data_IF_248453496223
#
_entry.id   IF_248453496223
#
_cell.length_a   1.000
_cell.length_b   1.000
_cell.length_c   1.000
_cell.angle_alpha   90.00
_cell.angle_beta   90.00
_cell.angle_gamma   90.00
#
_symmetry.space_group_name_H-M   'P 1'
#
loop_
_entity.id
_entity.type
_entity.pdbx_description
1 polymer ?
#
# COMPACT_ATOMS: atom_id res chain seq x y z
N UNK A 1 -32.14 -18.69 12.39
CA UNK A 1 -32.15 -18.07 11.42
C UNK A 1 -32.87 -17.94 9.89
N UNK A 2 -33.20 -16.59 9.41
CA UNK A 2 -34.04 -17.03 8.44
C UNK A 2 -33.76 -17.56 6.91
N UNK A 3 -34.73 -17.86 6.15
CA UNK A 3 -34.24 -18.51 5.13
C UNK A 3 -34.63 -17.91 3.88
N UNK A 4 -33.79 -18.02 2.54
CA UNK A 4 -34.75 -17.00 1.79
C UNK A 4 -34.33 -18.50 0.55
N UNK A 5 -35.06 -18.24 -0.64
CA UNK A 5 -34.84 -18.96 -1.86
C UNK A 5 -34.32 -17.99 -3.13
N UNK A 6 -33.39 -18.31 -3.64
CA UNK A 6 -32.57 -17.84 -4.83
C UNK A 6 -33.71 -17.46 -6.21
N UNK A 7 -34.11 -16.44 -6.57
CA UNK A 7 -35.01 -15.61 -7.42
C UNK A 7 -34.37 -16.01 -9.19
N UNK A 8 -33.29 -15.16 -8.86
CA UNK A 8 -32.33 -14.52 -10.05
C UNK A 8 -31.20 -14.58 -10.01
N UNK A 9 -30.41 -14.55 -11.08
CA UNK A 9 -29.60 -15.06 -10.92
C UNK A 9 -28.63 -14.06 -11.94
N UNK A 10 -27.99 -13.20 -11.97
CA UNK A 10 -27.45 -12.39 -13.11
C UNK A 10 -26.23 -12.24 -12.84
N UNK A 11 -25.18 -13.11 -13.62
CA UNK A 11 -23.80 -12.92 -13.26
C UNK A 11 -23.30 -12.84 -11.95
N UNK A 12 -22.43 -12.15 -11.07
CA UNK A 12 -22.19 -11.91 -9.71
C UNK A 12 -23.49 -11.49 -8.56
N UNK A 13 -24.56 -11.45 -9.20
CA UNK A 13 -25.19 -10.60 -8.74
C UNK A 13 -26.81 -11.30 -8.75
N UNK A 14 -27.44 -11.93 -7.19
CA UNK A 14 -28.20 -13.05 -6.77
C UNK A 14 -29.26 -12.25 -5.95
N UNK A 15 -30.45 -12.27 -6.66
CA UNK A 15 -31.37 -11.71 -6.00
C UNK A 15 -31.87 -12.84 -5.06
N UNK A 16 -32.23 -12.81 -4.01
CA UNK A 16 -33.00 -13.92 -2.66
C UNK A 16 -34.38 -13.08 -2.37
N UNK A 17 -35.55 -14.07 -2.17
CA UNK A 17 -36.33 -14.11 -1.44
C UNK A 17 -36.62 -14.68 0.16
N UNK A 18 -37.07 -13.55 0.94
CA UNK A 18 -37.39 -14.35 2.27
C UNK A 18 -38.73 -14.18 2.43
N UNK A 19 -39.03 -14.48 3.45
CA UNK A 19 -40.77 -13.93 4.48
C UNK A 19 -40.28 -12.72 4.69
N UNK A 20 -41.17 -11.56 4.37
CA UNK A 20 -41.26 -10.34 4.92
C UNK A 20 -41.13 -10.40 6.31
N UNK A 21 -41.21 -10.42 7.03
CA UNK A 21 -40.79 -10.31 8.72
C UNK A 21 -39.67 -10.85 9.14
N UNK A 22 -38.61 -11.13 7.88
CA UNK A 22 -37.34 -12.02 8.04
C UNK A 22 -36.19 -11.60 6.90
N UNK A 23 -36.27 -10.80 6.66
CA UNK A 23 -35.63 -9.56 5.26
C UNK A 23 -34.25 -9.53 6.27
N UNK A 24 -32.76 -10.24 5.67
CA UNK A 24 -31.70 -9.84 6.34
C UNK A 24 -30.87 -8.22 6.10
N UNK A 25 -30.36 -7.54 7.12
CA UNK A 25 -29.75 -6.76 6.77
C UNK A 25 -29.07 -6.10 5.73
N UNK A 26 -28.37 -5.08 5.53
CA UNK A 26 -27.60 -5.07 4.31
C UNK A 26 -26.47 -5.02 4.66
N UNK A 27 -25.36 -5.83 4.60
CA UNK A 27 -23.99 -6.53 4.60
C UNK A 27 -24.26 -7.97 5.65
N UNK A 28 -25.15 -8.69 5.77
CA UNK A 28 -25.30 -9.42 5.88
C UNK A 28 -25.27 -10.74 5.43
N UNK A 29 -24.32 -11.77 5.82
CA UNK A 29 -23.93 -12.99 4.76
C UNK A 29 -24.73 -13.66 4.61
N UNK A 30 -25.42 -14.35 3.75
CA UNK A 30 -25.87 -15.53 3.03
C UNK A 30 -25.03 -16.56 2.81
N UNK A 31 -25.06 -17.50 3.47
CA UNK A 31 -24.63 -19.19 2.84
C UNK A 31 -26.24 -20.39 1.90
N UNK A 32 -25.38 -20.22 1.03
CA UNK A 32 -26.54 -21.01 0.06
C UNK A 32 -26.00 -22.66 0.30
N UNK A 33 -27.19 -23.12 0.67
CA UNK A 33 -27.17 -24.86 1.18
C UNK A 33 -26.67 -25.69 -0.08
N UNK A 34 -25.98 -26.39 0.16
CA UNK A 34 -25.32 -27.42 -0.68
C UNK A 34 -24.22 -27.02 -1.31
N UNK A 35 -23.78 -25.33 -1.41
CA UNK A 35 -22.78 -25.06 -2.06
C UNK A 35 -21.68 -24.70 -1.32
N UNK A 36 -20.69 -23.78 -1.34
CA UNK A 36 -19.58 -23.28 -0.37
C UNK A 36 -19.81 -21.39 -0.69
N UNK A 37 -20.78 -21.27 -2.17
CA UNK A 37 -21.12 -19.76 -2.00
C UNK A 37 -21.40 -19.33 -1.16
N UNK A 38 -20.38 -17.78 -0.45
CA UNK A 38 -21.32 -16.72 0.58
C UNK A 38 -21.82 -16.06 -0.61
N UNK A 39 -22.97 -15.14 -0.01
CA UNK A 39 -23.52 -14.13 -0.70
C UNK A 39 -23.22 -13.11 0.36
N UNK A 40 -23.46 -12.01 -0.36
CA UNK A 40 -23.85 -10.53 1.06
C UNK A 40 -24.65 -9.53 0.31
N UNK A 41 -25.33 -9.35 0.75
CA UNK A 41 -26.43 -7.77 1.40
C UNK A 41 -26.12 -6.86 0.33
N UNK A 42 -26.73 -6.37 -0.57
CA UNK A 42 -26.07 -5.05 -0.72
C UNK A 42 -27.95 -3.97 -0.82
N UNK A 43 -28.78 -4.39 -0.94
CA UNK A 43 -30.03 -3.93 -0.98
C UNK A 43 -31.36 -4.70 -1.11
N UNK A 44 -32.19 -3.66 -0.52
CA UNK A 44 -33.40 -4.48 -0.17
C UNK A 44 -34.67 -4.30 -1.22
N UNK A 45 -34.79 -4.41 -2.09
CA UNK A 45 -35.61 -4.20 -3.48
C UNK A 45 -37.35 -4.32 -2.49
N UNK A 46 -37.47 -4.72 -1.94
CA UNK A 46 -39.06 -4.87 -1.54
C UNK A 46 -39.52 -6.41 -1.40
N UNK A 47 -40.99 -6.15 -0.97
CA UNK A 47 -41.49 -7.57 -1.01
C UNK A 47 -40.54 -8.99 -0.28
N UNK A 48 -39.81 -8.61 0.40
CA UNK A 48 -38.94 -9.83 0.91
C UNK A 48 -37.69 -10.18 0.04
N UNK A 49 -37.42 -9.36 -0.92
CA UNK A 49 -36.49 -9.67 -1.97
C UNK A 49 -35.17 -8.67 -1.60
N UNK A 50 -34.12 -9.83 -1.72
CA UNK A 50 -33.03 -8.70 -1.17
C UNK A 50 -31.79 -9.21 -2.13
N UNK A 51 -31.00 -8.27 -2.54
CA UNK A 51 -30.31 -8.38 -3.96
C UNK A 51 -28.93 -8.96 -3.27
N UNK A 52 -28.51 -9.49 -3.15
CA UNK A 52 -26.81 -9.61 -3.01
C UNK A 52 -25.17 -10.02 -3.84
N UNK A 53 -24.34 -10.01 -3.71
CA UNK A 53 -23.40 -10.38 -4.35
C UNK A 53 -22.45 -11.69 -4.24
N UNK A 54 -22.26 -12.44 -5.09
CA UNK A 54 -21.61 -13.20 -4.79
C UNK A 54 -20.24 -13.10 -4.41
N UNK A 55 -19.63 -14.31 -3.75
CA UNK A 55 -18.36 -14.38 -3.09
C UNK A 55 -17.78 -15.72 -3.60
N UNK A 56 -17.39 -15.85 -4.79
CA UNK A 56 -16.96 -16.99 -5.81
C UNK A 56 -17.70 -16.85 -6.77
N UNK A 57 -17.87 -18.07 -7.43
CA UNK A 57 -18.16 -17.84 -9.06
C UNK A 57 -19.79 -18.89 -8.69
N UNK A 58 -20.51 -18.13 -9.40
CA UNK A 58 -21.97 -18.71 -9.59
C UNK A 58 -22.51 -19.34 -10.46
N UNK A 59 -20.98 -20.12 -11.65
CA UNK A 59 -21.36 -21.22 -12.28
C UNK A 59 -22.18 -22.09 -11.55
N UNK A 60 -23.42 -22.79 -11.99
CA UNK A 60 -24.19 -23.59 -11.39
C UNK A 60 -25.14 -23.72 -10.18
N UNK A 61 -24.86 -22.43 -10.01
CA UNK A 61 -26.48 -21.88 -8.90
C UNK A 61 -27.70 -22.25 -9.96
N UNK A 62 -28.69 -22.52 -9.35
CA UNK A 62 -29.94 -22.87 -9.75
C UNK A 62 -30.98 -21.81 -8.65
N UNK A 63 -31.86 -21.76 -9.56
CA UNK A 63 -33.65 -21.21 -8.97
C UNK A 63 -33.80 -21.77 -7.65
N UNK A 64 -34.29 -21.39 -6.68
CA UNK A 64 -34.64 -22.19 -5.88
C UNK A 64 -34.08 -22.84 -4.66
N UNK A 65 -32.76 -22.81 -4.75
CA UNK A 65 -31.79 -23.04 -3.77
C UNK A 65 -32.13 -22.07 -2.78
N UNK A 66 -31.55 -22.90 -1.50
CA UNK A 66 -32.17 -22.29 -0.40
C UNK A 66 -30.89 -21.44 -0.27
N UNK A 67 -31.32 -20.30 0.59
CA UNK A 67 -29.89 -18.95 0.95
C UNK A 67 -30.07 -19.14 2.82
N UNK A 68 -29.44 -19.31 3.43
CA UNK A 68 -29.40 -18.84 5.17
C UNK A 68 -29.03 -17.87 5.58
N UNK A 69 -29.41 -17.16 5.94
CA UNK A 69 -29.17 -15.63 6.62
C UNK A 69 -28.29 -16.25 7.94
N UNK A 70 -26.96 -15.65 8.12
CA UNK A 70 -26.11 -16.09 8.94
C UNK A 70 -25.94 -15.16 10.18
N UNK A 71 -26.86 -13.56 10.16
CA UNK A 71 -27.47 -12.69 10.77
C UNK A 71 -26.46 -11.95 11.37
N UNK A 72 -25.34 -12.04 10.49
CA UNK A 72 -24.24 -11.16 10.64
C UNK A 72 -23.72 -10.42 9.84
N UNK A 73 -22.18 -9.70 9.43
CA UNK A 73 -21.74 -9.44 8.33
C UNK A 73 -20.78 -10.61 8.10
N UNK A 74 -19.99 -10.69 6.91
CA UNK A 74 -18.64 -11.30 7.15
C UNK A 74 -17.94 -11.52 7.83
N UNK A 75 -17.42 -12.76 8.45
CA UNK A 75 -16.58 -12.60 9.84
C UNK A 75 -15.57 -13.82 9.60
N UNK A 76 -14.37 -13.00 9.73
CA UNK A 76 -12.84 -13.40 9.39
C UNK A 76 -12.39 -13.72 10.40
N UNK A 77 -11.21 -14.68 10.18
CA UNK A 77 -10.42 -15.07 11.43
C UNK A 77 -9.27 -13.84 11.93
N UNK A 78 -9.26 -13.45 12.99
CA UNK A 78 -8.23 -12.69 13.56
C UNK A 78 -6.99 -13.11 14.48
N UNK A 79 -6.23 -11.97 14.54
CA UNK A 79 -4.92 -12.75 15.88
C UNK A 79 -3.79 -13.62 15.30
N UNK A 80 -3.04 -13.44 16.17
CA UNK A 80 -1.65 -14.29 16.06
C UNK A 80 -1.44 -15.67 15.05
N UNK A 81 -2.43 -15.88 14.75
CA UNK A 81 -2.78 -17.56 14.13
C UNK A 81 -2.83 -17.49 12.70
N UNK A 82 -2.90 -15.86 12.26
CA UNK A 82 -3.13 -15.46 11.25
C UNK A 82 -1.64 -15.05 10.13
N UNK A 83 -0.68 -15.08 10.96
CA UNK A 83 0.77 -14.59 10.56
C UNK A 83 0.97 -15.62 9.82
N UNK A 84 2.06 -15.28 9.12
CA UNK A 84 2.50 -16.44 8.29
C UNK A 84 1.54 -17.32 7.12
N UNK A 85 0.21 -17.27 7.43
CA UNK A 85 -1.06 -17.55 6.59
C UNK A 85 -1.68 -16.73 5.51
N UNK A 86 -1.89 -17.59 4.27
CA UNK A 86 -2.55 -16.90 3.12
C UNK A 86 -4.20 -17.35 3.09
N UNK A 87 -4.58 -16.37 2.91
CA UNK A 87 -6.29 -16.50 3.26
C UNK A 87 -7.15 -15.81 1.99
N UNK A 88 -8.38 -16.55 1.77
CA UNK A 88 -9.22 -15.29 0.94
C UNK A 88 -10.00 -14.22 1.34
N UNK A 89 -10.72 -13.67 0.76
CA UNK A 89 -11.78 -12.81 1.34
C UNK A 89 -12.44 -13.44 2.10
N UNK A 90 -12.61 -14.74 2.37
CA UNK A 90 -14.02 -15.25 3.16
C UNK A 90 -12.74 -15.51 4.66
N UNK A 91 -11.61 -15.56 4.32
CA UNK A 91 -10.89 -15.93 5.50
C UNK A 91 -10.57 -17.09 6.00
N UNK A 92 -10.75 -17.98 4.57
CA UNK A 92 -10.37 -19.56 4.74
C UNK A 92 -9.08 -19.59 3.69
N UNK A 93 -8.21 -20.65 4.45
CA UNK A 93 -6.87 -20.53 4.15
C UNK A 93 -6.67 -21.25 2.90
N UNK A 94 -5.69 -20.40 1.71
CA UNK A 94 -5.83 -21.36 0.63
C UNK A 94 -4.05 -21.53 0.58
N UNK A 95 -3.62 -21.69 1.94
CA UNK A 95 -1.91 -22.15 1.56
C UNK A 95 -1.82 -23.56 1.96
N UNK A 96 -2.45 -24.39 1.95
CA UNK A 96 -2.93 -25.70 2.34
C UNK A 96 -1.84 -25.97 3.67
N UNK A 97 -1.49 -25.59 4.31
CA UNK A 97 -0.96 -25.43 5.77
C UNK A 97 -1.99 -26.30 6.66
N UNK A 98 -3.16 -26.52 6.19
CA UNK A 98 -4.05 -26.61 7.68
C UNK A 98 -5.48 -25.77 8.23
N UNK A 99 -5.92 -25.82 8.81
CA UNK A 99 -6.70 -24.65 9.77
C UNK A 99 -5.91 -23.60 10.21
N UNK A 100 -6.80 -22.53 9.89
CA UNK A 100 -6.32 -21.25 10.68
C UNK A 100 -6.72 -21.39 11.89
N UNK A 101 -5.55 -21.26 12.93
CA UNK A 101 -5.75 -21.36 14.29
C UNK A 101 -6.17 -19.91 14.44
N UNK A 102 -7.19 -19.20 15.29
CA UNK A 102 -8.16 -17.90 15.26
C UNK A 102 -8.48 -18.23 16.55
N UNK A 103 -8.53 -17.55 17.53
CA UNK A 103 -9.24 -17.61 18.75
C UNK A 103 -10.33 -16.58 18.42
N UNK A 104 -10.33 -15.41 17.71
CA UNK A 104 -11.55 -14.60 17.10
C UNK A 104 -11.91 -14.77 15.90
N UNK A 105 -12.89 -14.51 15.45
CA UNK A 105 -13.83 -13.75 14.58
C UNK A 105 -14.37 -12.35 14.20
N UNK A 106 -13.80 -11.34 13.60
CA UNK A 106 -14.30 -10.33 13.25
C UNK A 106 -14.78 -10.02 12.33
N UNK A 107 -16.14 -9.07 12.01
CA UNK A 107 -17.09 -8.61 10.54
C UNK A 107 -15.89 -7.63 9.90
N UNK A 108 -15.90 -7.92 8.75
CA UNK A 108 -15.22 -6.96 7.71
C UNK A 108 -15.65 -5.45 7.58
N UNK A 109 -17.09 -5.05 7.78
CA UNK A 109 -17.59 -4.20 7.73
C UNK A 109 -17.47 -3.39 9.22
N UNK A 110 -17.17 -2.75 9.31
CA UNK A 110 -16.63 -2.01 10.61
C UNK A 110 -17.24 -0.56 10.82
N UNK A 111 -17.23 0.40 11.47
CA UNK A 111 -17.29 1.68 11.67
C UNK A 111 -15.88 2.30 11.74
N UNK A 112 -15.35 3.71 10.46
CA UNK A 112 -14.46 4.41 11.17
C UNK A 112 -14.02 4.66 12.76
N UNK A 113 -13.04 4.69 13.27
CA UNK A 113 -12.50 5.31 14.73
C UNK A 113 -13.38 6.46 14.85
N UNK A 114 -13.92 6.83 16.13
CA UNK A 114 -14.40 8.36 16.53
C UNK A 114 -13.32 9.39 16.26
N UNK A 115 -14.02 10.43 16.45
CA UNK A 115 -12.64 11.67 16.67
C UNK A 115 -12.31 11.70 18.05
N UNK A 116 -12.72 11.42 18.91
CA UNK A 116 -12.31 11.03 20.76
C UNK A 116 -11.46 10.14 20.23
N UNK A 117 -11.77 9.06 19.41
CA UNK A 117 -10.26 7.92 19.76
C UNK A 117 -8.93 7.99 18.72
N UNK A 118 -8.69 9.15 17.61
CA UNK A 118 -8.10 9.93 16.96
C UNK A 118 -6.94 10.40 17.95
N UNK A 119 -5.60 9.67 17.64
CA UNK A 119 -4.52 10.23 18.08
C UNK A 119 -4.38 11.80 17.57
N UNK A 120 -3.71 12.30 18.33
CA UNK A 120 -2.88 13.94 18.06
C UNK A 120 -2.11 14.28 17.58
N UNK A 121 -1.05 13.20 17.66
CA UNK A 121 0.68 13.37 17.60
C UNK A 121 0.98 12.56 16.37
N UNK A 122 1.71 13.75 15.40
CA UNK A 122 2.47 13.41 14.31
C UNK A 122 3.49 12.69 14.35
N UNK A 123 4.11 11.75 14.97
CA UNK A 123 5.43 11.11 14.94
C UNK A 123 5.92 10.51 13.43
N UNK A 124 6.84 10.72 12.88
CA UNK A 124 8.07 10.18 11.96
C UNK A 124 8.27 8.98 12.32
N UNK A 125 7.83 8.30 11.19
CA UNK A 125 8.45 6.51 10.97
C UNK A 125 9.57 7.15 10.07
N UNK A 126 10.65 6.19 10.85
CA UNK A 126 11.70 6.09 10.00
C UNK A 126 11.65 4.65 9.37
N UNK A 127 11.81 4.75 7.91
CA UNK A 127 11.88 3.51 7.01
C UNK A 127 13.30 3.34 6.54
N UNK A 128 14.31 3.69 6.95
CA UNK A 128 15.80 3.76 6.52
C UNK A 128 16.13 3.66 4.93
N UNK A 129 15.13 4.31 4.61
CA UNK A 129 15.48 4.08 2.77
C UNK A 129 15.68 6.18 2.84
N UNK A 130 16.77 6.62 2.29
CA UNK A 130 17.34 7.82 2.41
C UNK A 130 16.50 8.69 1.49
N UNK A 131 15.88 8.33 0.22
CA UNK A 131 15.51 9.58 -0.33
C UNK A 131 13.39 9.18 0.19
N UNK A 132 13.41 8.28 1.08
CA UNK A 132 11.80 8.51 1.74
C UNK A 132 12.14 9.60 2.44
N UNK A 133 13.15 9.03 3.41
CA UNK A 133 13.28 9.10 5.00
C UNK A 133 13.88 11.01 4.67
N UNK A 134 14.36 11.39 3.52
CA UNK A 134 14.80 12.72 3.38
C UNK A 134 13.35 13.06 2.79
N UNK A 135 12.92 13.02 1.47
CA UNK A 135 12.21 14.12 0.64
C UNK A 135 10.80 13.84 0.91
N UNK A 136 10.57 12.25 1.45
CA UNK A 136 8.61 11.86 1.90
C UNK A 136 8.50 11.72 2.88
N UNK A 137 9.39 11.79 3.86
CA UNK A 137 8.88 10.80 5.42
C UNK A 137 7.62 10.50 5.01
N UNK A 138 7.53 9.82 6.51
CA UNK A 138 5.64 8.77 6.96
C UNK A 138 6.12 9.28 7.92
N UNK A 139 4.47 9.31 8.05
CA UNK A 139 4.19 9.87 9.78
C UNK A 139 3.83 8.10 9.94
N UNK A 140 3.86 7.82 11.17
CA UNK A 140 2.80 6.65 11.94
C UNK A 140 1.54 6.87 11.73
N UNK A 141 1.11 5.88 11.50
CA UNK A 141 -0.53 5.53 11.71
C UNK A 141 -0.83 6.72 9.83
N UNK A 142 -0.19 6.59 8.89
CA UNK A 142 -0.48 7.90 8.01
C UNK A 142 -0.52 6.74 6.74
N UNK A 143 -1.53 7.48 5.28
CA UNK A 143 -1.06 6.58 4.43
C UNK A 143 -0.22 6.85 3.52
N UNK A 144 0.29 6.03 2.94
CA UNK A 144 1.07 6.25 1.39
C UNK A 144 0.53 5.97 0.64
N UNK A 145 1.00 6.31 -0.75
CA UNK A 145 0.96 6.15 -1.61
C UNK A 145 1.69 5.87 -2.72
N UNK A 146 1.74 4.82 -3.38
CA UNK A 146 3.37 3.94 -3.75
C UNK A 146 2.99 4.12 -5.51
N UNK A 147 3.12 5.10 -6.33
CA UNK A 147 3.11 5.18 -7.63
C UNK A 147 3.63 4.65 -8.59
N UNK A 148 3.32 4.29 -9.66
CA UNK A 148 4.66 3.89 -10.70
C UNK A 148 3.86 3.06 -11.42
N UNK A 149 4.62 2.86 -12.88
CA UNK A 149 4.56 2.33 -14.05
C UNK A 149 5.18 0.42 -13.61
N UNK A 150 4.43 -0.68 -14.35
CA UNK A 150 4.72 -1.77 -14.52
C UNK A 150 6.63 -2.01 -14.42
N UNK A 151 7.57 -2.63 -13.58
CA UNK A 151 8.81 -3.28 -13.29
C UNK A 151 9.66 -1.80 -12.73
N UNK A 152 9.05 -0.94 -11.97
CA UNK A 152 10.11 0.08 -11.31
C UNK A 152 9.94 -0.25 -9.98
N UNK A 153 9.88 -1.41 -10.00
CA UNK A 153 10.66 -2.03 -8.56
C UNK A 153 9.38 -1.73 -7.08
N UNK A 154 8.23 -1.95 -7.54
CA UNK A 154 7.10 -1.32 -6.60
C UNK A 154 7.20 -2.39 -5.54
N UNK A 155 7.08 -3.70 -6.07
CA UNK A 155 7.06 -5.18 -4.68
C UNK A 155 8.63 -5.26 -3.84
N UNK A 156 9.87 -4.98 -4.69
CA UNK A 156 10.71 -4.72 -3.69
C UNK A 156 11.05 -3.89 -2.92
N UNK A 157 10.30 -2.73 -3.15
CA UNK A 157 10.40 -1.16 -2.35
C UNK A 157 9.31 -1.86 -0.91
N UNK A 158 8.09 -2.40 -1.21
CA UNK A 158 6.89 -2.70 -0.34
C UNK A 158 7.68 -3.99 0.55
N UNK A 159 8.77 -4.88 0.29
CA UNK A 159 9.08 -5.74 0.63
C UNK A 159 10.46 -5.51 1.72
N UNK A 160 11.16 -4.23 1.06
CA UNK A 160 12.34 -3.50 1.93
C UNK A 160 11.31 -2.94 3.43
N UNK A 161 10.66 -2.15 2.64
CA UNK A 161 9.74 -1.81 3.87
C UNK A 161 9.31 -2.39 4.88
N UNK A 162 8.86 -3.67 4.67
CA UNK A 162 8.52 -4.90 5.78
C UNK A 162 9.87 -5.16 6.33
N UNK A 163 10.91 -5.44 5.54
CA UNK A 163 11.95 -5.90 6.26
C UNK A 163 12.67 -4.94 7.03
N UNK A 164 12.50 -3.40 6.72
CA UNK A 164 13.21 -2.97 7.81
C UNK A 164 12.23 -2.29 8.84
N UNK A 165 10.98 -2.08 8.58
CA UNK A 165 10.20 -1.68 9.69
C UNK A 165 9.91 -3.01 10.55
N UNK A 166 9.92 -4.30 10.65
CA UNK A 166 9.83 -5.52 11.46
C UNK A 166 11.09 -5.71 12.01
N UNK A 167 12.33 -5.23 11.42
CA UNK A 167 13.47 -5.33 12.46
C UNK A 167 13.89 -4.07 13.10
N UNK A 168 12.99 -2.72 12.70
CA UNK A 168 13.77 -1.74 13.18
C UNK A 168 12.48 -1.60 14.33
N UNK A 169 10.90 -2.18 14.05
CA UNK A 169 10.14 -1.78 14.86
C UNK A 169 9.47 -2.89 15.17
N UNK A 170 8.69 -3.55 16.56
CA UNK A 170 8.78 -4.77 16.36
C UNK A 170 6.92 -5.02 16.16
N UNK A 171 7.00 -4.34 15.08
CA UNK A 171 5.59 -4.06 14.14
C UNK A 171 5.33 -5.78 13.16
N UNK A 172 4.17 -5.67 13.00
CA UNK A 172 3.33 -6.63 12.31
C UNK A 172 2.56 -6.00 11.64
N UNK A 173 2.58 -6.96 9.88
CA UNK A 173 2.50 -6.20 8.76
C UNK A 173 1.09 -6.97 8.43
N UNK A 174 0.05 -6.98 7.57
CA UNK A 174 -0.97 -7.42 6.57
C UNK A 174 -0.44 -6.50 5.53
N UNK A 175 -0.67 -7.87 3.99
CA UNK A 175 -0.46 -7.67 3.41
C UNK A 175 -1.93 -7.93 2.24
N UNK A 176 -3.00 -7.02 1.66
CA UNK A 176 -3.62 -7.55 1.05
C UNK A 176 -3.64 -7.18 -0.48
N UNK A 177 -4.03 -8.36 -0.96
CA UNK A 177 -3.70 -8.74 -2.70
C UNK A 177 -5.13 -8.59 -3.09
N UNK A 178 -5.17 -7.46 -3.61
CA UNK A 178 -6.50 -6.39 -4.07
C UNK A 178 -6.23 -6.67 -5.86
N UNK A 179 -6.93 -8.16 -6.47
CA UNK A 179 -7.28 -7.79 -8.18
C UNK A 179 -5.58 -7.90 -7.97
N UNK A 180 -4.70 -8.77 -7.93
CA UNK A 180 -3.40 -9.06 -8.52
C UNK A 180 -3.31 -9.97 -8.75
N UNK A 181 -2.32 -10.15 -9.80
CA UNK A 181 -1.83 -11.96 -10.54
C UNK A 181 -1.62 -12.77 -9.29
N UNK A 182 -1.64 -13.79 -9.82
CA UNK A 182 -1.05 -14.84 -8.90
C UNK A 182 -0.20 -15.13 -8.79
N UNK A 183 0.61 -15.41 -10.23
CA UNK A 183 2.16 -14.99 -9.76
C UNK A 183 3.10 -14.54 -9.33
N UNK A 184 2.27 -13.01 -9.08
CA UNK A 184 3.20 -12.16 -8.63
C UNK A 184 3.31 -12.10 -6.97
N UNK A 185 1.62 -12.75 -6.32
CA UNK A 185 1.17 -13.34 -5.21
C UNK A 185 2.27 -14.22 -4.56
N UNK A 186 2.07 -15.64 -5.80
CA UNK A 186 3.42 -16.32 -5.50
C UNK A 186 4.76 -15.98 -5.33
N UNK A 187 4.91 -15.30 -6.02
CA UNK A 187 6.84 -14.86 -6.16
C UNK A 187 7.03 -14.18 -5.01
N UNK A 188 5.64 -13.01 -3.95
CA UNK A 188 6.01 -12.25 -3.08
C UNK A 188 5.62 -13.28 -1.63
N UNK A 189 4.65 -14.31 -1.64
CA UNK A 189 5.31 -15.51 -1.06
C UNK A 189 6.82 -16.31 -0.52
N UNK A 190 6.92 -16.53 -1.70
CA UNK A 190 8.20 -17.01 -1.49
C UNK A 190 9.30 -16.73 -1.03
N UNK A 191 9.44 -14.97 -1.73
CA UNK A 191 10.60 -13.95 -0.96
C UNK A 191 10.58 -14.12 0.36
N UNK A 192 9.45 -13.68 0.86
CA UNK A 192 8.92 -13.72 2.37
C UNK A 192 9.47 -14.40 3.10
N UNK A 193 9.61 -15.91 2.22
CA UNK A 193 9.71 -17.29 3.48
C UNK A 193 11.24 -17.15 3.31
N UNK A 194 11.65 -16.85 2.15
CA UNK A 194 13.18 -17.03 1.83
C UNK A 194 13.73 -15.67 2.91
N UNK A 195 13.30 -14.81 2.81
CA UNK A 195 13.65 -13.33 3.82
C UNK A 195 13.71 -13.79 5.43
N UNK A 196 12.76 -14.87 5.90
CA UNK A 196 12.60 -14.88 6.84
C UNK A 196 11.90 -13.82 7.75
N UNK A 197 10.73 -13.60 6.84
CA UNK A 197 9.84 -12.38 7.49
C UNK A 197 8.53 -12.91 7.80
N UNK A 198 7.63 -14.20 6.76
CA UNK A 198 6.80 -15.07 6.84
C UNK A 198 6.11 -14.75 8.15
N UNK A 199 6.60 -15.16 9.49
CA UNK A 199 5.88 -15.18 10.95
C UNK A 199 5.59 -13.99 11.27
N UNK A 200 5.59 -12.65 10.76
CA UNK A 200 5.29 -11.43 10.84
C UNK A 200 4.49 -10.52 10.22
N UNK A 201 4.28 -12.10 9.06
CA UNK A 201 2.93 -11.35 8.01
C UNK A 201 1.63 -11.73 7.64
N UNK A 202 -0.10 -11.28 8.44
CA UNK A 202 -0.52 -12.20 7.58
C UNK A 202 -0.88 -11.73 5.96
N UNK A 203 -1.22 -12.65 5.44
CA UNK A 203 -1.64 -12.46 3.93
C UNK A 203 -3.31 -12.38 3.52
N UNK A 204 -4.12 -11.60 2.88
CA UNK A 204 -5.05 -12.16 2.08
C UNK A 204 -4.84 -11.64 0.63
N UNK A 205 -5.60 -12.75 0.03
CA UNK A 205 -5.65 -12.23 -1.22
C UNK A 205 -7.27 -12.36 -2.01
N UNK A 206 -7.92 -11.72 -2.66
CA UNK A 206 -8.37 -11.84 -4.14
C UNK A 206 -8.20 -11.57 -5.09
N UNK A 207 -7.63 -12.22 -6.24
CA UNK A 207 -7.19 -11.90 -7.70
C UNK A 207 -7.83 -12.02 -8.29
N UNK A 208 -6.82 -11.75 -9.79
CA UNK A 208 -7.72 -11.16 -10.57
C UNK A 208 -8.57 -12.35 -11.47
N UNK A 209 -8.30 -13.04 -10.89
CA UNK A 209 -9.16 -14.34 -11.32
C UNK A 209 -10.80 -14.94 -10.82
N UNK A 210 -10.72 -13.83 -9.52
CA UNK A 210 -11.56 -14.03 -8.56
C UNK A 210 -12.90 -13.05 -8.90
N UNK A 211 -14.04 -13.49 -9.13
CA UNK A 211 -15.39 -12.32 -9.42
C UNK A 211 -14.88 -10.70 -8.84
N UNK A 212 -15.59 -9.99 -8.86
CA UNK A 212 -15.55 -8.71 -8.60
C UNK A 212 -15.65 -8.86 -7.24
N UNK A 213 -16.89 -9.48 -6.41
CA UNK A 213 -17.36 -9.17 -5.10
C UNK A 213 -16.32 -9.39 -4.32
N UNK A 214 -15.83 -10.52 -4.54
CA UNK A 214 -14.24 -11.10 -3.65
C UNK A 214 -12.89 -9.98 -4.02
N UNK A 215 -13.16 -9.46 -5.27
CA UNK A 215 -12.17 -8.04 -4.99
C UNK A 215 -12.51 -6.74 -4.72
N UNK A 216 -13.52 -6.81 -4.35
CA UNK A 216 -14.28 -5.36 -3.67
C UNK A 216 -14.45 -5.59 -2.23
N UNK A 217 -14.10 -6.91 -1.71
CA UNK A 217 -14.16 -7.20 -0.02
C UNK A 217 -12.92 -7.36 0.40
N UNK A 218 -12.19 -7.97 -0.35
CA UNK A 218 -10.23 -8.35 0.03
C UNK A 218 -9.56 -7.28 0.96
N UNK A 219 -9.93 -6.22 0.15
CA UNK A 219 -9.36 -4.77 1.28
C UNK A 219 -9.72 -4.50 2.57
N UNK A 220 -10.96 -5.15 2.73
CA UNK A 220 -11.53 -4.92 4.09
C UNK A 220 -11.11 -5.81 5.12
N UNK A 221 -11.38 -6.95 4.41
CA UNK A 221 -10.31 -8.41 4.94
C UNK A 221 -9.35 -8.09 5.80
N UNK A 222 -7.99 -7.90 4.76
CA UNK A 222 -6.67 -7.37 5.16
C UNK A 222 -7.33 -6.13 6.40
N UNK A 223 -8.16 -4.99 6.09
CA UNK A 223 -8.04 -3.60 7.08
C UNK A 223 -8.42 -4.72 8.64
N UNK A 224 -9.29 -5.41 8.21
CA UNK A 224 -9.79 -6.00 9.63
C UNK A 224 -9.34 -6.64 10.44
N UNK A 225 -8.32 -7.67 10.11
CA UNK A 225 -6.88 -8.09 10.32
C UNK A 225 -6.04 -6.63 11.09
N UNK A 226 -5.91 -6.06 10.27
CA UNK A 226 -4.77 -4.81 11.12
C UNK A 226 -5.42 -4.04 12.24
N UNK A 227 -6.75 -3.68 11.95
CA UNK A 227 -7.66 -3.30 13.06
C UNK A 227 -7.56 -4.27 14.70
N UNK A 228 -7.05 -5.43 14.53
CA UNK A 228 -7.56 -6.09 15.35
C UNK A 228 -5.95 -5.89 16.17
N UNK A 229 -4.95 -6.38 15.10
CA UNK A 229 -3.58 -5.64 16.09
C UNK A 229 -3.33 -5.13 16.25
N UNK A 230 -4.07 -3.53 16.08
CA UNK A 230 -4.28 -2.15 16.52
C UNK A 230 -4.93 -1.91 17.66
N UNK A 231 -6.38 -2.89 17.71
CA UNK A 231 -6.87 -2.26 18.75
C UNK A 231 -6.99 -3.59 20.16
N UNK A 232 -6.19 -5.00 19.72
CA UNK A 232 -6.18 -5.43 20.90
C UNK A 232 -5.05 -5.48 21.48
N UNK A 233 -5.13 -5.20 22.56
CA UNK A 233 -4.29 -4.89 23.59
C UNK A 233 -3.08 -5.72 24.29
N UNK A 234 -1.77 -5.70 24.18
CA UNK A 234 -0.71 -6.18 25.22
C UNK A 234 -1.09 -6.16 26.42
N UNK A 235 -0.22 -6.84 27.25
CA UNK A 235 0.08 -6.82 28.54
C UNK A 235 0.21 -5.78 29.41
N UNK A 236 1.24 -4.92 28.30
CA UNK A 236 1.44 -3.12 28.92
C UNK A 236 0.49 -2.65 28.62
N UNK A 237 -0.79 -2.80 27.96
CA UNK A 237 -2.40 -1.79 27.86
C UNK A 237 -2.36 -1.40 26.60
N UNK A 238 -1.10 -1.59 25.57
CA UNK A 238 -1.43 -0.60 24.46
C UNK A 238 -1.45 -1.78 23.55
N UNK A 239 -1.94 -1.28 21.77
CA UNK A 239 -2.42 -1.79 20.89
C UNK A 239 -1.02 -1.55 20.11
N UNK A 240 -0.27 -2.21 19.06
CA UNK A 240 0.51 -2.77 17.95
C UNK A 240 0.78 -1.53 16.89
N UNK A 241 1.93 -1.32 16.42
CA UNK A 241 2.03 -0.59 15.32
C UNK A 241 2.09 -1.51 14.28
N UNK A 242 0.66 -1.39 13.32
CA UNK A 242 0.72 -2.35 12.23
C UNK A 242 1.20 -1.77 10.71
N UNK A 243 1.45 -2.38 9.99
CA UNK A 243 1.58 -1.68 8.43
C UNK A 243 0.37 -2.52 7.81
N UNK A 244 -0.22 -2.01 6.57
CA UNK A 244 -1.06 -2.45 5.90
C UNK A 244 -0.77 -2.06 4.75
N UNK A 245 -0.20 -3.42 4.08
CA UNK A 245 -0.01 -3.00 2.63
C UNK A 245 -1.56 -3.50 1.90
N UNK A 246 -1.92 -2.11 0.72
CA UNK A 246 -2.79 -2.22 0.15
C UNK A 246 -2.09 -2.53 -1.50
N UNK A 247 -2.14 -3.74 -2.43
CA UNK A 247 -1.84 -3.90 -3.81
C UNK A 247 -2.65 -4.56 -3.92
N UNK A 248 -3.57 -3.90 -5.42
CA UNK A 248 -3.51 -2.47 -5.92
C UNK A 248 -5.24 -1.66 -5.23
N UNK A 249 -5.18 -0.63 -4.87
CA UNK A 249 -6.02 -0.30 -3.91
C UNK A 249 -6.97 0.59 -5.24
N UNK A 250 -6.14 0.67 -6.66
CA UNK A 250 -7.45 0.78 -8.15
C UNK A 250 -7.76 0.07 -8.23
N UNK A 251 -7.63 -1.51 -8.27
CA UNK A 251 -8.37 -2.36 -8.26
C UNK A 251 -10.20 -2.62 -7.41
N UNK A 252 -9.31 -1.95 -6.29
CA UNK A 252 -10.79 -2.24 -5.26
C UNK A 252 -11.68 -1.24 -6.38
N UNK A 253 -11.51 -0.02 -6.55
CA UNK A 253 -12.14 0.69 -7.06
C UNK A 253 -12.85 0.01 -9.15
N UNK A 254 -11.98 -0.41 -9.29
CA UNK A 254 -12.72 -1.03 -10.44
C UNK A 254 -13.41 -2.32 -9.81
N UNK A 255 -12.97 -2.85 -9.35
CA UNK A 255 -14.30 -4.08 -9.09
C UNK A 255 -15.38 -3.37 -8.42
N UNK A 256 -15.36 -2.45 -7.68
CA UNK A 256 -16.68 -1.30 -7.30
C UNK A 256 -17.19 -0.88 -8.58
N UNK A 257 -17.05 -0.54 -9.45
CA UNK A 257 -17.35 -0.07 -10.75
C UNK A 257 -17.94 -1.32 -11.60
N UNK A 258 -17.41 -2.57 -11.68
CA UNK A 258 -17.86 -3.67 -12.50
C UNK A 258 -19.40 -4.42 -10.86
N UNK A 259 -19.33 -4.05 -9.67
CA UNK A 259 -20.65 -4.33 -9.10
C UNK A 259 -21.37 -3.27 -9.05
N UNK A 260 -21.26 -1.74 -9.10
CA UNK A 260 -22.49 -0.94 -9.21
C UNK A 260 -23.33 -0.93 -10.76
N UNK A 261 -22.54 -1.30 -11.67
CA UNK A 261 -23.27 -1.68 -13.10
C UNK A 261 -23.87 -3.00 -13.36
N UNK A 262 -23.22 -3.91 -12.31
CA UNK A 262 -24.27 -5.39 -12.03
C UNK A 262 -25.29 -4.65 -11.08
N UNK A 263 -25.17 -4.18 -10.08
CA UNK A 263 -26.25 -4.00 -9.21
C UNK A 263 -27.44 -3.24 -10.28
N UNK A 264 -27.23 -2.25 -11.68
CA UNK A 264 -27.87 -1.25 -11.91
C UNK A 264 -27.98 -0.08 -11.53
N UNK A 265 -27.42 0.51 -11.04
CA UNK A 265 -26.70 1.90 -10.66
C UNK A 265 -26.37 2.62 -12.20
N UNK A 266 -26.80 3.76 -11.83
CA UNK A 266 -26.21 4.55 -13.47
C UNK A 266 -24.71 4.79 -12.99
N UNK A 267 -23.80 4.90 -13.69
CA UNK A 267 -23.08 5.26 -13.87
C UNK A 267 -22.37 6.86 -14.16
N UNK A 268 -21.25 7.16 -13.03
CA UNK A 268 -21.01 8.54 -13.02
C UNK A 268 -19.77 8.85 -13.97
N UNK A 269 -18.82 9.92 -13.71
CA UNK A 269 -17.64 10.65 -14.49
C UNK A 269 -16.77 8.97 -14.96
N UNK A 270 -16.71 8.58 -16.35
CA UNK A 270 -15.74 8.13 -16.88
C UNK A 270 -16.21 6.80 -16.73
N UNK A 271 -17.71 6.54 -16.25
CA UNK A 271 -18.16 5.43 -15.86
C UNK A 271 -17.87 4.67 -14.39
N UNK A 272 -17.59 5.14 -13.89
CA UNK A 272 -16.78 4.74 -12.52
C UNK A 272 -18.46 4.97 -11.40
N UNK A 273 -18.40 4.19 -10.24
CA UNK A 273 -19.36 4.08 -9.25
C UNK A 273 -20.25 5.69 -9.12
N UNK A 274 -21.38 5.90 -8.27
CA UNK A 274 -21.65 7.15 -8.47
C UNK A 274 -21.32 7.03 -6.30
N UNK A 275 -21.27 6.06 -6.17
CA UNK A 275 -20.68 5.82 -4.52
C UNK A 275 -19.18 5.93 -4.19
N UNK A 276 -18.30 6.02 -5.20
CA UNK A 276 -16.74 6.22 -5.11
C UNK A 276 -16.12 6.48 -3.85
N UNK A 277 -16.72 7.94 -4.03
CA UNK A 277 -16.06 8.53 -2.95
C UNK A 277 -16.24 7.94 -1.51
N UNK A 278 -17.82 7.43 -1.14
CA UNK A 278 -18.09 7.24 -0.40
C UNK A 278 -17.90 5.43 -0.03
N UNK A 279 -17.82 4.75 -0.88
CA UNK A 279 -16.91 3.47 -0.88
C UNK A 279 -15.27 3.59 -0.81
N UNK A 280 -14.86 4.56 -0.91
CA UNK A 280 -13.25 4.76 -0.67
C UNK A 280 -12.96 5.78 0.43
N UNK A 281 -14.10 6.50 1.15
CA UNK A 281 -13.96 7.12 2.90
C UNK A 281 -14.34 6.20 3.41
N UNK A 282 -15.05 5.05 3.21
CA UNK A 282 -15.17 3.63 4.15
C UNK A 282 -13.99 3.17 4.69
N UNK A 283 -13.20 2.73 3.49
CA UNK A 283 -12.52 1.84 3.42
C UNK A 283 -10.97 2.88 4.18
N UNK A 284 -11.12 4.15 3.56
CA UNK A 284 -10.16 4.54 3.91
C UNK A 284 -9.69 5.15 5.51
N UNK A 285 -10.42 5.88 6.27
CA UNK A 285 -10.96 6.24 7.27
C UNK A 285 -11.19 5.47 8.49
N UNK A 286 -11.10 4.69 8.19
CA UNK A 286 -10.62 3.02 9.52
C UNK A 286 -8.79 3.38 9.28
N UNK A 287 -7.97 3.16 8.44
CA UNK A 287 -7.29 3.57 8.43
C UNK A 287 -6.06 4.28 8.80
N UNK A 288 -5.92 4.44 10.40
CA UNK A 288 -5.95 5.54 11.25
C UNK A 288 -5.43 5.42 12.44
N UNK A 289 -4.63 6.04 12.85
CA UNK A 289 -3.80 5.74 14.47
C UNK A 289 -5.09 6.62 15.29
N UNK A 290 -5.24 5.30 16.48
CA UNK A 290 -5.89 5.85 17.23
C UNK A 290 -4.71 5.80 18.76
N UNK A 291 -5.94 6.25 19.72
CA UNK A 291 -4.94 6.00 21.16
C UNK A 291 -4.68 4.79 21.65
N UNK A 292 -5.36 3.58 20.85
CA UNK A 292 -4.52 2.30 21.25
C UNK A 292 -3.27 1.90 20.90
N UNK A 293 -3.28 2.34 19.63
CA UNK A 293 -2.40 1.54 18.46
C UNK A 293 -2.13 2.46 16.75
N UNK A 294 -1.45 2.14 15.92
CA UNK A 294 -1.71 3.19 14.79
C UNK A 294 -1.45 1.72 13.31
N UNK A 295 -2.28 2.36 12.46
CA UNK A 295 -2.27 1.79 10.81
C UNK A 295 -1.84 2.65 10.31
N UNK A 296 -0.29 2.63 9.48
CA UNK A 296 0.68 2.75 8.67
C UNK A 296 -0.08 2.25 7.51
N UNK A 297 -0.54 2.62 6.64
CA UNK A 297 -0.87 2.42 4.93
C UNK A 297 0.33 2.09 3.86
N UNK A 298 0.36 1.31 3.12
CA UNK A 298 1.46 1.63 2.08
C UNK A 298 0.28 1.23 1.00
N UNK A 299 0.28 2.10 0.15
CA UNK A 299 -0.94 1.26 -1.04
C UNK A 299 -0.85 1.69 -1.89
N UNK A 300 0.03 0.70 -3.35
CA UNK A 300 0.02 0.40 -4.45
C UNK A 300 -1.23 1.58 -4.98
N UNK A 301 -0.95 2.43 -5.94
CA UNK A 301 -2.01 3.22 -6.75
C UNK A 301 -1.42 3.01 -8.36
N UNK A 302 -2.32 2.73 -8.73
CA UNK A 302 -1.91 2.22 -10.33
C UNK A 302 -2.80 3.89 -11.05
N UNK A 303 -2.44 4.20 -11.82
CA UNK A 303 -3.01 5.61 -12.70
C UNK A 303 -2.87 5.12 -14.26
N UNK A 304 -4.24 5.21 -14.47
CA UNK A 304 -5.04 4.71 -15.23
C UNK A 304 -4.36 5.46 -16.81
N UNK A 305 -3.57 4.96 -17.34
CA UNK A 305 -3.06 5.75 -19.00
C UNK A 305 -2.47 7.22 -18.37
N UNK A 306 -1.47 6.92 -17.17
CA UNK A 306 -0.74 8.27 -16.91
C UNK A 306 -1.29 9.43 -16.50
N UNK A 307 -3.11 9.33 -16.18
CA UNK A 307 -3.45 10.46 -16.11
C UNK A 307 -4.05 10.80 -14.57
N UNK A 308 -3.47 11.39 -13.84
CA UNK A 308 -3.74 11.93 -12.78
C UNK A 308 -5.02 12.54 -12.21
N UNK A 309 -5.77 13.00 -12.92
CA UNK A 309 -7.48 13.56 -13.10
C UNK A 309 -8.33 12.76 -13.28
N UNK A 310 -8.24 11.70 -13.22
CA UNK A 310 -9.14 10.43 -13.01
C UNK A 310 -9.65 10.01 -11.70
N UNK A 311 -11.14 10.14 -11.92
CA UNK A 311 -11.61 10.46 -10.75
C UNK A 311 -11.11 9.17 -9.39
N UNK A 312 -10.56 8.05 -10.26
CA UNK A 312 -10.00 6.63 -8.92
C UNK A 312 -8.92 7.61 -8.38
N UNK A 313 -7.78 8.02 -9.07
CA UNK A 313 -6.33 8.40 -8.52
C UNK A 313 -6.92 9.65 -7.76
N UNK A 314 -7.68 10.63 -8.35
CA UNK A 314 -8.40 12.05 -7.70
C UNK A 314 -8.89 11.99 -6.10
N UNK A 315 -9.52 11.03 -5.97
CA UNK A 315 -10.23 10.78 -4.92
C UNK A 315 -9.36 9.77 -3.90
N UNK A 316 -8.40 9.38 -4.10
CA UNK A 316 -7.42 8.37 -3.30
C UNK A 316 -6.19 9.29 -2.78
N UNK A 317 -6.02 10.41 -3.47
CA UNK A 317 -4.70 11.39 -3.19
C UNK A 317 -5.57 12.20 -1.91
N UNK A 318 -7.15 12.73 -2.03
CA UNK A 318 -7.67 13.19 -0.84
C UNK A 318 -7.12 12.84 0.58
N UNK A 319 -7.08 11.38 0.76
CA UNK A 319 -6.82 10.43 1.52
C UNK A 319 -5.32 10.45 1.77
N UNK A 320 -4.82 10.20 1.15
CA UNK A 320 -3.20 9.98 1.38
C UNK A 320 -2.15 11.20 1.92
N UNK A 321 -1.60 11.18 2.90
CA UNK A 321 -0.55 11.87 3.70
C UNK A 321 0.56 12.12 2.57
N UNK A 322 0.88 10.84 2.11
CA UNK A 322 2.46 10.81 1.56
C UNK A 322 2.44 10.43 0.11
N UNK A 323 3.01 10.82 -0.55
CA UNK A 323 2.95 10.23 -2.23
C UNK A 323 4.56 9.85 -2.78
N UNK A 324 4.66 8.78 -2.99
CA UNK A 324 5.95 8.43 -3.21
C UNK A 324 5.97 7.65 -4.67
N UNK A 325 6.50 8.75 -5.72
CA UNK A 325 6.32 8.28 -7.19
C UNK A 325 7.49 7.81 -7.60
N UNK A 326 7.50 6.41 -8.36
CA UNK A 326 8.48 5.45 -8.86
C UNK A 326 8.40 5.52 -10.42
N UNK A 327 9.78 6.35 -11.01
CA UNK A 327 9.92 6.57 -12.35
C UNK A 327 10.78 5.91 -13.45
N UNK A 328 10.30 5.28 -14.39
CA UNK A 328 11.30 4.46 -15.21
C UNK A 328 12.29 5.11 -15.79
N UNK A 329 12.19 6.20 -16.02
CA UNK A 329 13.67 7.02 -16.17
C UNK A 329 14.41 7.48 -15.62
N UNK A 330 14.02 7.34 -13.78
CA UNK A 330 15.13 6.73 -12.97
C UNK A 330 15.70 5.58 -12.87
N UNK A 331 15.15 4.81 -13.01
CA UNK A 331 15.37 3.05 -13.11
C UNK A 331 15.91 2.76 -13.87
N UNK A 332 15.98 3.40 -15.65
CA UNK A 332 16.99 3.08 -16.44
C UNK A 332 18.38 3.78 -16.34
N UNK A 333 18.57 4.58 -15.55
CA UNK A 333 19.54 5.22 -15.14
C UNK A 333 20.27 3.84 -14.20
N UNK A 334 19.64 3.19 -13.87
CA UNK A 334 20.15 2.03 -12.57
C UNK A 334 20.03 2.49 -11.04
N UNK A 335 19.21 3.63 -11.06
CA UNK A 335 19.09 3.78 -9.35
C UNK A 335 17.98 3.10 -8.98
N UNK A 336 18.16 2.30 -8.12
CA UNK A 336 16.98 1.91 -6.80
C UNK A 336 17.64 1.99 -5.43
N UNK A 337 16.42 2.56 -4.93
CA UNK A 337 14.75 2.37 -5.05
C UNK A 337 14.91 3.69 -6.41
N UNK A 338 13.98 3.77 -7.25
CA UNK A 338 13.53 4.18 -8.63
C UNK A 338 12.57 5.75 -8.46
N UNK A 339 12.41 5.89 -7.14
CA UNK A 339 11.85 7.23 -6.48
C UNK A 339 12.20 8.55 -6.64
N UNK A 340 11.31 9.17 -7.70
CA UNK A 340 11.73 10.28 -8.43
C UNK A 340 11.35 11.53 -7.30
N UNK A 341 12.70 12.30 -6.52
CA UNK A 341 12.49 13.09 -5.83
C UNK A 341 11.81 14.85 -5.65
N UNK A 342 11.46 14.85 -6.87
CA UNK A 342 10.18 15.89 -7.04
C UNK A 342 9.19 15.69 -7.47
N UNK A 343 8.74 14.83 -7.77
CA UNK A 343 7.09 14.14 -8.01
C UNK A 343 6.68 14.02 -6.74
N UNK A 344 7.79 12.72 -6.17
CA UNK A 344 6.99 12.55 -4.50
C UNK A 344 6.91 13.72 -3.47
N UNK A 345 5.71 13.89 -2.66
CA UNK A 345 5.44 14.90 -1.59
C UNK A 345 5.03 14.23 -0.53
N UNK A 346 5.38 14.75 0.84
CA UNK A 346 4.73 14.16 2.03
C UNK A 346 3.95 15.46 2.42
N UNK A 347 2.85 15.48 3.49
CA UNK A 347 2.29 16.67 4.14
C UNK A 347 3.10 16.92 5.51
N UNK A 348 4.43 15.83 6.28
CA UNK A 348 5.14 16.20 7.18
C UNK A 348 6.38 16.73 6.90
N UNK A 349 6.64 17.16 5.52
CA UNK A 349 7.76 17.48 5.08
C UNK A 349 7.50 19.46 5.50
N UNK A 350 7.34 20.10 6.77
CA UNK A 350 7.10 20.92 7.47
C UNK A 350 7.99 21.10 8.52
N UNK A 351 8.77 22.68 8.86
CA UNK A 351 9.96 22.81 9.53
C UNK A 351 9.30 22.42 11.32
N UNK A 352 8.15 22.55 11.38
CA UNK A 352 7.13 22.40 13.05
C UNK A 352 7.22 20.81 13.29
N UNK A 353 7.28 20.16 12.27
CA UNK A 353 7.37 18.42 12.33
C UNK A 353 8.67 17.78 12.24
N UNK A 354 9.48 18.23 11.23
CA UNK A 354 10.71 17.47 10.82
C UNK A 354 11.81 18.38 11.44
N UNK A 355 11.68 19.28 11.84
CA UNK A 355 13.27 20.24 12.28
C UNK A 355 13.42 21.13 11.04
N UNK A 356 14.21 22.49 11.44
CA UNK A 356 14.67 23.03 10.43
C UNK A 356 15.88 22.26 9.88
N UNK A 357 16.72 21.56 10.32
CA UNK A 357 17.68 21.13 10.09
C UNK A 357 17.20 19.90 8.85
N UNK A 358 16.27 19.64 8.65
CA UNK A 358 16.38 18.52 8.13
C UNK A 358 15.37 19.10 6.99
N UNK A 359 14.56 19.84 7.45
CA UNK A 359 13.75 21.08 6.12
C UNK A 359 14.81 21.22 5.33
N UNK A 360 15.76 22.40 5.76
CA UNK A 360 16.68 22.95 4.74
C UNK A 360 17.49 22.40 4.25
N UNK A 361 17.89 21.15 4.74
CA UNK A 361 18.34 20.14 3.64
C UNK A 361 17.66 19.71 2.74
N UNK A 362 16.33 19.35 2.88
CA UNK A 362 16.02 18.96 1.66
C UNK A 362 15.22 19.93 0.85
N UNK A 363 14.86 21.24 0.97
CA UNK A 363 14.68 21.93 0.17
C UNK A 363 16.08 22.38 -0.71
N UNK A 364 16.96 22.64 -0.04
CA UNK A 364 18.37 22.74 -0.99
C UNK A 364 18.44 21.68 -1.58
N UNK A 365 18.62 20.09 -1.82
CA UNK A 365 18.46 18.90 -2.35
C UNK A 365 17.51 18.71 -3.74
N UNK A 366 16.01 19.53 -3.21
CA UNK A 366 15.37 19.62 -3.93
C UNK A 366 15.71 20.96 -5.28
N UNK A 367 16.07 21.94 -4.74
CA UNK A 367 16.05 23.79 -5.39
C UNK A 367 17.35 22.64 -6.65
N UNK A 368 18.33 21.71 -5.72
CA UNK A 368 19.34 21.41 -6.79
C UNK A 368 19.73 20.26 -8.42
N UNK A 369 18.72 19.49 -7.46
CA UNK A 369 18.10 18.62 -8.90
C UNK A 369 17.18 19.93 -9.76
N UNK A 370 15.96 20.64 -8.98
CA UNK A 370 15.54 21.20 -9.96
C UNK A 370 15.97 21.56 -11.19
N UNK A 371 17.57 22.78 -10.43
CA UNK A 371 18.09 23.35 -11.32
C UNK A 371 19.09 22.71 -12.42
N UNK A 372 19.25 21.13 -11.92
CA UNK A 372 19.93 19.91 -13.05
C UNK A 372 18.68 20.09 -14.08
N UNK A 373 17.79 19.62 -13.61
CA UNK A 373 16.53 19.27 -14.70
C UNK A 373 16.43 20.28 -15.85
N UNK A 374 16.50 21.76 -15.37
CA UNK A 374 15.96 22.98 -16.56
C UNK A 374 17.61 23.04 -17.14
N UNK A 375 18.84 22.63 -17.21
CA UNK A 375 20.20 22.64 -17.29
C UNK A 375 20.60 21.20 -18.89
N UNK A 376 19.90 20.34 -18.02
CA UNK A 376 19.65 19.05 -19.22
C UNK A 376 19.30 19.70 -20.29
N UNK A 377 18.22 19.92 -20.49
CA UNK A 377 17.60 20.79 -22.26
C UNK A 377 19.12 21.62 -22.42
N UNK A 378 19.51 22.01 -22.03
CA UNK A 378 20.96 23.11 -22.38
C UNK A 378 21.61 22.70 -22.75
N UNK A 379 22.06 21.35 -21.96
CA UNK A 379 23.63 20.01 -22.30
C UNK A 379 23.58 19.34 -23.07
N UNK A 380 22.05 19.07 -23.73
CA UNK A 380 21.16 17.98 -24.86
C UNK A 380 22.06 18.80 -26.28
N UNK A 381 21.64 20.51 -25.99
CA UNK A 381 21.63 21.48 -27.39
C UNK A 381 23.35 21.58 -27.36
N UNK A 382 24.21 22.51 -26.50
CA UNK A 382 24.92 22.97 -26.40
C UNK A 382 26.13 22.46 -25.96
N UNK A 383 26.02 21.37 -24.86
CA UNK A 383 27.06 20.90 -23.89
C UNK A 383 27.21 21.26 -23.04
N UNK A 384 27.80 20.43 -22.12
CA UNK A 384 28.37 20.69 -21.00
C UNK A 384 29.20 21.96 -20.93
N UNK A 385 30.24 21.91 -21.63
CA UNK A 385 31.58 23.07 -22.17
C UNK A 385 30.38 24.54 -22.10
N UNK A 386 29.54 24.91 -21.88
CA UNK A 386 28.88 26.16 -22.66
C UNK A 386 28.36 26.81 -21.07
N UNK A 387 28.28 25.85 -20.48
CA UNK A 387 27.69 26.09 -18.92
C UNK A 387 28.98 27.27 -18.21
N UNK A 388 28.11 28.13 -17.22
CA UNK A 388 29.25 28.65 -16.46
C UNK A 388 29.37 28.14 -15.44
N UNK A 389 30.73 27.84 -14.99
CA UNK A 389 31.34 27.28 -13.33
C UNK A 389 30.48 27.08 -12.40
N UNK A 390 29.51 28.05 -12.59
CA UNK A 390 28.68 27.77 -10.90
C UNK A 390 27.54 26.82 -11.85
N UNK A 391 27.21 26.60 -12.53
CA UNK A 391 26.22 25.60 -13.02
C UNK A 391 26.98 24.71 -13.60
N UNK A 392 27.93 23.80 -14.09
CA UNK A 392 29.12 22.76 -13.69
C UNK A 392 28.54 22.26 -12.43
N UNK A 393 29.35 23.06 -11.75
CA UNK A 393 29.24 22.64 -10.32
C UNK A 393 27.87 22.23 -9.42
N UNK A 394 26.76 22.98 -10.28
CA UNK A 394 25.22 22.65 -9.47
C UNK A 394 25.26 21.21 -10.35
N UNK A 395 25.53 20.62 -11.45
CA UNK A 395 25.11 19.68 -12.24
C UNK A 395 25.96 18.52 -11.85
N UNK A 396 27.37 18.71 -11.62
CA UNK A 396 28.37 17.78 -10.59
C UNK A 396 27.54 17.45 -9.36
N UNK A 397 27.30 18.56 -8.37
CA UNK A 397 26.25 18.09 -6.94
C UNK A 397 25.04 16.94 -7.62
N UNK A 398 24.22 17.91 -8.41
CA UNK A 398 22.78 16.77 -8.50
C UNK A 398 22.99 15.41 -9.01
N UNK A 399 24.09 15.33 -9.82
CA UNK A 399 24.33 13.96 -10.53
C UNK A 399 24.70 13.19 -9.36
N UNK A 400 25.82 13.75 -8.02
CA UNK A 400 26.13 12.80 -7.01
C UNK A 400 24.92 12.64 -6.04
N UNK A 401 23.90 13.69 -5.82
CA UNK A 401 23.02 13.40 -4.83
C UNK A 401 22.03 12.44 -5.89
N UNK A 402 21.47 12.79 -7.30
CA UNK A 402 20.82 11.08 -7.98
C UNK A 402 21.44 10.12 -7.36
N UNK A 403 22.85 9.78 -7.85
CA UNK A 403 23.25 8.98 -7.25
C UNK A 403 23.20 7.96 -5.64
N UNK A 404 23.53 9.18 -5.15
CA UNK A 404 23.68 9.42 -3.54
C UNK A 404 22.54 8.89 -3.14
N UNK A 405 21.19 9.03 -4.02
CA UNK A 405 19.73 8.44 -3.27
C UNK A 405 19.51 7.12 -3.58
N UNK A 406 20.85 6.26 -4.42
CA UNK A 406 20.66 4.84 -4.75
C UNK A 406 20.78 4.46 -3.14
N UNK A 407 20.61 3.25 -2.97
CA UNK A 407 20.34 2.12 -1.82
C UNK A 407 20.37 0.51 -2.28
N UNK A 408 21.34 -0.08 -1.60
CA UNK A 408 21.06 -1.69 -1.76
C UNK A 408 20.55 -1.73 -0.62
N UNK A 409 19.16 -2.50 -0.79
CA UNK A 409 18.34 -3.40 -0.15
C UNK A 409 18.68 -4.73 0.49
N UNK A 410 18.30 -5.13 1.54
CA UNK A 410 18.30 -6.41 2.47
C UNK A 410 17.68 -7.38 0.96
N UNK A 411 16.19 -6.85 0.88
CA UNK A 411 15.61 -8.03 -0.09
C UNK A 411 15.79 -8.18 -1.55
N UNK A 412 17.18 -7.03 -1.89
CA UNK A 412 17.60 -7.59 -3.38
C UNK A 412 18.97 -7.95 -3.43
N UNK A 413 19.70 -8.75 -2.22
CA UNK A 413 20.60 -9.19 -2.17
C UNK A 413 21.17 -10.35 -3.01
N UNK A 414 19.46 -11.18 -2.84
CA UNK A 414 20.16 -11.81 -4.09
C UNK A 414 20.10 -11.77 -5.72
N UNK A 415 19.73 -10.06 -5.60
CA UNK A 415 19.84 -10.14 -7.52
C UNK A 415 20.83 -9.36 -7.26
N UNK A 416 21.67 -8.47 -6.33
CA UNK A 416 22.50 -7.36 -6.76
C UNK A 416 23.76 -8.07 -6.51
N UNK A 417 24.19 -8.94 -5.16
CA UNK A 417 24.92 -9.41 -4.43
C UNK A 417 25.72 -8.96 -3.69
N UNK A 418 25.10 -7.44 -3.63
CA UNK A 418 25.68 -6.35 -2.43
C UNK A 418 24.54 -6.40 -1.28
N UNK A 419 25.76 -6.41 0.15
CA UNK A 419 24.94 -6.27 1.29
C UNK A 419 23.80 -5.32 1.65
N UNK A 420 22.48 -5.81 2.03
CA UNK A 420 21.50 -4.89 2.12
C UNK A 420 22.12 -3.77 3.40
N UNK A 421 21.58 -2.43 3.29
CA UNK A 421 21.91 -1.53 3.77
C UNK A 421 20.74 -0.60 4.72
N UNK A 422 20.50 -0.55 6.27
CA UNK A 422 20.13 0.25 6.76
C UNK A 422 20.32 1.66 6.79
N UNK A 423 19.70 3.31 6.44
CA UNK A 423 20.51 4.67 6.88
C UNK A 423 20.03 4.50 7.35
N UNK A 424 20.41 5.44 9.21
CA UNK A 424 19.37 6.27 10.13
C UNK A 424 19.25 7.75 9.09
N UNK A 425 18.15 8.16 10.03
CA UNK A 425 17.51 9.78 8.96
C UNK A 425 19.12 10.58 9.84
N UNK A 426 19.50 10.65 10.88
CA UNK A 426 20.57 11.59 11.02
C UNK A 426 21.48 11.81 10.22
N UNK A 427 21.81 10.22 9.56
CA UNK A 427 22.93 9.86 8.90
C UNK A 427 22.62 10.14 7.14
N UNK A 428 21.20 10.40 6.87
CA UNK A 428 21.07 10.54 5.66
C UNK A 428 21.31 12.19 5.76
N UNK A 429 20.74 12.71 6.58
CA UNK A 429 20.20 14.42 6.54
C UNK A 429 22.25 14.55 6.49
N UNK A 430 23.56 14.38 7.77
CA UNK A 430 24.58 14.76 7.26
C UNK A 430 25.25 14.84 6.00
N UNK A 431 24.68 13.54 5.44
CA UNK A 431 25.47 12.90 3.85
C UNK A 431 25.00 13.99 2.99
N UNK A 432 23.71 14.02 2.85
CA UNK A 432 22.90 15.33 2.19
C UNK A 432 23.39 16.33 1.98
N UNK A 433 23.33 16.78 3.47
CA UNK A 433 23.88 18.36 3.66
C UNK A 433 25.36 18.28 3.44
N UNK A 434 26.48 17.47 3.86
CA UNK A 434 27.32 17.58 3.20
C UNK A 434 27.41 17.91 1.54
N UNK A 435 26.58 17.29 0.85
CA UNK A 435 26.90 16.89 -0.31
C UNK A 435 26.80 18.18 -1.38
N UNK A 436 25.49 19.16 -0.86
CA UNK A 436 24.97 20.21 -0.81
C UNK A 436 25.93 21.66 -0.32
N UNK A 437 26.75 21.23 0.60
CA UNK A 437 27.67 22.55 1.19
C UNK A 437 29.11 22.16 0.40
N UNK A 438 29.26 21.28 -0.64
CA UNK A 438 29.93 21.00 -1.47
C UNK A 438 31.44 20.07 -0.89
N UNK A 439 31.17 19.58 0.57
CA UNK A 439 32.36 19.29 1.10
C UNK A 439 32.94 17.88 0.18
N UNK A 440 32.36 17.13 -0.41
CA UNK A 440 32.80 16.13 -1.38
C UNK A 440 32.56 16.64 -2.71
N UNK A 441 32.78 17.44 -3.07
CA UNK A 441 33.19 18.34 -4.71
C UNK A 441 34.20 17.31 -5.32
N UNK A 442 35.21 17.02 -4.24
CA UNK A 442 36.32 16.44 -4.81
C UNK A 442 36.10 14.99 -4.96
N UNK A 443 35.00 14.13 -4.99
CA UNK A 443 34.90 12.78 -4.75
C UNK A 443 34.14 12.37 -6.62
N UNK A 444 34.62 11.44 -6.93
CA UNK A 444 33.82 11.20 -8.41
C UNK A 444 32.43 10.65 -8.22
N UNK A 445 31.41 10.72 -8.83
CA UNK A 445 30.25 10.69 -8.87
C UNK A 445 29.89 8.91 -8.66
N UNK A 446 30.77 8.26 -9.15
CA UNK A 446 30.57 6.70 -8.76
C UNK A 446 30.31 5.98 -7.32
N UNK A 447 31.37 7.23 -6.75
CA UNK A 447 31.74 7.07 -5.20
C UNK A 447 29.73 6.68 -5.04
N UNK A 448 29.55 7.53 -4.84
CA UNK A 448 27.97 7.80 -4.54
C UNK A 448 27.06 6.82 -4.80
N UNK A 449 27.45 5.92 -5.73
CA UNK A 449 26.30 4.71 -6.50
C UNK A 449 26.13 3.74 -5.60
N UNK A 450 25.18 2.97 -5.14
CA UNK A 450 24.95 2.01 -4.44
C UNK A 450 25.66 1.91 -3.25
N UNK A 451 25.83 2.89 -2.14
CA UNK A 451 26.27 3.08 -0.63
C UNK A 451 25.37 3.16 0.04
N UNK A 452 25.48 2.84 1.63
CA UNK A 452 24.69 3.23 2.77
C UNK A 452 25.25 5.33 2.82
N UNK A 453 25.56 4.94 3.75
CA UNK A 453 26.25 6.08 4.61
C UNK A 453 26.64 7.16 3.85
N UNK A 454 27.56 8.15 4.07
CA UNK A 454 28.17 9.33 3.69
C UNK A 454 30.17 8.57 3.30
N UNK A 455 30.73 8.10 4.91
CA UNK A 455 31.25 7.46 5.14
C UNK A 455 31.56 6.32 4.09
N UNK A 456 30.90 5.67 3.47
CA UNK A 456 31.36 4.70 2.96
C UNK A 456 31.47 5.49 1.29
N UNK A 457 30.41 6.30 0.86
CA UNK A 457 31.24 7.26 -0.21
C UNK A 457 32.64 7.67 -0.27
N UNK A 458 32.77 8.13 0.42
CA UNK A 458 34.49 8.40 0.87
C UNK A 458 35.59 7.08 0.97
N UNK A 459 35.08 6.10 1.26
CA UNK A 459 35.50 5.28 1.48
C UNK A 459 35.75 4.34 -0.09
N UNK A 460 34.64 3.96 -0.76
CA UNK A 460 34.75 3.69 -2.12
C UNK A 460 35.28 4.47 -2.94
N UNK A 461 35.38 5.86 -2.57
CA UNK A 461 36.23 6.79 -3.57
C UNK A 461 37.85 6.96 -3.70
N UNK A 462 38.16 6.23 -2.38
CA UNK A 462 39.76 5.52 -1.71
C UNK A 462 40.14 4.38 -2.67
N UNK A 463 39.07 3.37 -3.10
CA UNK A 463 39.37 2.16 -3.85
C UNK A 463 39.14 2.41 -5.03
N UNK A 464 38.18 3.10 -5.81
CA UNK A 464 38.69 4.14 -7.16
C UNK A 464 39.56 4.46 -7.35
N UNK A 465 40.23 4.87 -6.28
CA UNK A 465 41.64 5.69 -6.44
C UNK A 465 42.75 4.87 -6.50
N UNK A 466 42.69 4.23 -5.82
CA UNK A 466 43.58 2.94 -5.96
C UNK A 466 43.75 1.86 -6.70
#
# INVERSE_FOLDING_TARGET
>A
MSQGKIVQIIGAVVDVEFARNEVPKVYDALEVQGTEITLEVQQQLGDGIVRAIALGSTDGLKRNLIAVNTGRGIAVPVGTGTLGRIMDVLGRPIDEAGPVEASDRWEIHRAAPSYEDQASTTELLETGIKVIDLMCPFAKGGKVGLFGGAGVGKTVNMMELINNIAKAHEGLSVFAGVGERTREGNDFYHEMKDSNVLDKVAMVYGQMNEPPGNRLRVALTGLTMAEYFRDEKDASGKGKDVLLFVDNIYRYTLAGTEVSALLGRMPSAVGYQPTLAEEMGVLQERITSTKSGSITSIQAVYVPADDLTDPSPATTFAHLDSTVTLSRNIASLGIYPAVDPLDSTSRQMDPNVVGNEHYDTAQRVQSTLQKYKELKDIIAILGMDELSEEDKQAVSRARKIERFFSQPFHVAEVFTGSPGKYVPLKETIRGFKGIVDGEYDHLPEQAFYMVGSIDEAVEKAKKIAA
#
